data_IF_425654763962
#
_entry.id   IF_425654763962
#
_cell.length_a   1.000
_cell.length_b   1.000
_cell.length_c   1.000
_cell.angle_alpha   90.00
_cell.angle_beta   90.00
_cell.angle_gamma   90.00
#
_symmetry.space_group_name_H-M   'P 1'
#
loop_
_entity.id
_entity.type
_entity.pdbx_description
1 polymer ?
#
# COMPACT_ATOMS: atom_id res chain seq x y z
N UNK A 1 22.23 -4.44 -4.98
CA UNK A 1 22.14 -5.26 -3.68
C UNK A 1 21.00 -4.05 -3.03
N UNK A 2 19.84 -4.03 -3.27
CA UNK A 2 18.97 -3.10 -2.53
C UNK A 2 17.77 -3.88 -1.93
N UNK A 3 17.62 -5.02 -2.83
CA UNK A 3 16.16 -5.86 -3.03
C UNK A 3 16.23 -7.08 -1.54
N UNK A 4 17.40 -7.08 -0.92
CA UNK A 4 17.40 -7.71 0.31
C UNK A 4 17.06 -7.78 1.62
N UNK A 5 17.52 -6.35 2.22
CA UNK A 5 17.05 -5.54 3.78
C UNK A 5 15.60 -5.68 3.83
N UNK A 6 14.59 -5.54 2.70
CA UNK A 6 13.17 -5.41 2.89
C UNK A 6 12.41 -7.03 3.10
N UNK A 7 13.42 -7.35 2.35
CA UNK A 7 12.81 -9.31 2.83
C UNK A 7 13.16 -9.76 3.92
N UNK A 8 13.90 -9.19 5.03
CA UNK A 8 14.07 -9.82 6.16
C UNK A 8 12.82 -8.90 6.89
N UNK A 9 12.76 -7.71 7.10
CA UNK A 9 11.79 -7.11 7.64
C UNK A 9 10.58 -7.83 7.22
N UNK A 10 9.95 -8.54 6.25
CA UNK A 10 8.88 -8.98 5.77
C UNK A 10 8.69 -10.33 5.91
N UNK A 11 10.04 -11.16 6.45
CA UNK A 11 9.74 -12.25 7.26
C UNK A 11 9.84 -11.92 8.72
N UNK A 12 10.41 -10.95 9.31
CA UNK A 12 10.14 -11.32 11.07
C UNK A 12 8.62 -10.89 11.62
N UNK A 13 8.00 -10.52 10.48
CA UNK A 13 6.16 -10.54 10.69
C UNK A 13 5.82 -11.57 10.54
N UNK A 14 6.35 -12.22 9.31
CA UNK A 14 5.94 -13.38 8.96
C UNK A 14 6.10 -15.14 10.03
N UNK A 15 7.06 -15.01 10.99
CA UNK A 15 7.44 -15.64 11.88
C UNK A 15 6.24 -15.59 13.52
N UNK A 16 5.93 -14.27 13.35
CA UNK A 16 4.58 -14.01 14.56
C UNK A 16 3.80 -14.46 13.96
N UNK A 17 3.33 -14.22 12.75
CA UNK A 17 2.26 -14.64 12.01
C UNK A 17 2.05 -16.56 11.98
N UNK A 18 3.09 -17.41 11.64
CA UNK A 18 2.69 -18.56 11.33
C UNK A 18 2.63 -19.38 12.33
N UNK A 19 2.34 -18.99 13.82
CA UNK A 19 2.17 -19.94 15.15
C UNK A 19 0.54 -19.82 15.34
N UNK A 20 -0.07 -19.39 14.56
CA UNK A 20 -1.83 -19.73 15.14
C UNK A 20 -3.00 -19.70 13.54
N UNK A 21 -3.27 -21.43 14.10
CA UNK A 21 -3.94 -22.06 12.79
C UNK A 21 -5.78 -21.37 12.88
N UNK A 22 -6.12 -20.49 12.13
CA UNK A 22 -7.06 -19.44 12.20
C UNK A 22 -7.63 -18.53 11.69
N UNK A 23 -6.50 -17.58 11.18
CA UNK A 23 -7.30 -16.08 10.68
C UNK A 23 -6.62 -15.70 9.67
N UNK A 24 -5.80 -16.32 8.61
CA UNK A 24 -5.34 -16.06 7.44
C UNK A 24 -5.98 -15.28 6.18
N UNK A 25 -7.20 -15.35 6.03
CA UNK A 25 -8.33 -14.75 5.33
C UNK A 25 -8.24 -13.32 6.12
N UNK A 26 -8.20 -12.70 6.85
CA UNK A 26 -8.82 -11.72 7.59
C UNK A 26 -7.71 -11.01 7.62
N UNK A 27 -6.16 -10.38 7.59
CA UNK A 27 -5.06 -10.30 8.05
C UNK A 27 -4.95 -8.92 7.05
N UNK A 28 -4.93 -7.37 7.52
CA UNK A 28 -4.40 -6.24 6.63
C UNK A 28 -3.42 -6.53 6.07
N UNK A 29 -2.35 -7.63 6.48
CA UNK A 29 -1.00 -7.66 5.92
C UNK A 29 -0.94 -8.59 4.82
N UNK A 30 -1.99 -9.61 4.93
CA UNK A 30 -2.40 -10.65 3.68
C UNK A 30 -2.59 -9.78 2.30
N UNK A 31 -4.10 -9.21 3.09
CA UNK A 31 -4.60 -8.43 1.78
C UNK A 31 -3.85 -7.37 1.20
N UNK A 32 -2.92 -6.78 1.84
CA UNK A 32 -1.18 -5.91 1.33
C UNK A 32 -0.42 -6.74 0.64
N UNK A 33 0.16 -7.95 0.63
CA UNK A 33 1.05 -8.50 -0.02
C UNK A 33 0.22 -8.84 -1.65
N UNK A 34 -1.26 -9.26 -1.30
CA UNK A 34 -2.11 -9.93 -2.20
C UNK A 34 -1.87 -8.54 -3.23
N UNK A 35 -2.32 -7.53 -2.56
CA UNK A 35 -2.21 -6.01 -3.36
C UNK A 35 -1.00 -5.89 -4.46
N UNK A 36 0.40 -6.29 -3.17
CA UNK A 36 1.98 -6.21 -4.20
C UNK A 36 1.50 -7.05 -5.50
N UNK A 37 1.38 -8.26 -5.71
CA UNK A 37 1.47 -9.10 -6.25
C UNK A 37 0.63 -8.70 -7.34
N UNK A 38 -0.43 -8.31 -7.28
CA UNK A 38 -1.30 -8.17 -7.98
C UNK A 38 -0.71 -6.82 -9.23
N UNK A 39 -0.39 -5.52 -8.50
CA UNK A 39 0.25 -4.68 -8.62
C UNK A 39 2.14 -4.82 -9.88
N UNK A 40 2.19 -5.68 -9.01
CA UNK A 40 3.53 -6.27 -9.86
C UNK A 40 3.29 -7.17 -11.12
N UNK A 41 2.29 -7.69 -11.24
CA UNK A 41 1.38 -8.15 -12.65
C UNK A 41 0.76 -6.91 -13.41
N UNK A 42 0.50 -5.94 -13.41
CA UNK A 42 -0.26 -4.68 -13.95
C UNK A 42 -1.91 -4.54 -13.36
N UNK A 43 -1.53 -5.55 -12.98
CA UNK A 43 -3.74 -5.95 -12.21
C UNK A 43 -4.15 -4.73 -11.65
N UNK A 44 -3.55 -3.23 -11.65
CA UNK A 44 -3.64 -2.09 -10.67
C UNK A 44 -5.11 -2.21 -10.27
N UNK A 45 -6.20 -2.48 -10.95
CA UNK A 45 -7.61 -2.19 -10.51
C UNK A 45 -7.73 -3.66 -9.55
N UNK A 46 -7.42 -4.35 -9.47
CA UNK A 46 -7.46 -5.44 -8.57
C UNK A 46 -6.60 -5.39 -7.25
N UNK A 47 -5.00 -4.60 -7.46
CA UNK A 47 -4.48 -4.17 -6.43
C UNK A 47 -4.55 -2.84 -5.65
N UNK A 48 -6.18 -2.21 -5.96
CA UNK A 48 -6.74 -1.13 -5.34
C UNK A 48 -7.64 -2.10 -4.56
N UNK A 49 -8.37 -2.85 -5.14
CA UNK A 49 -9.67 -3.62 -4.18
C UNK A 49 -9.14 -3.96 -2.90
N UNK A 50 -7.57 -4.67 -3.05
CA UNK A 50 -7.08 -6.00 -2.25
C UNK A 50 -5.96 -4.79 -1.01
N UNK A 51 -5.18 -3.61 -1.64
CA UNK A 51 -4.86 -2.42 -0.59
C UNK A 51 -6.74 -2.01 0.06
N UNK A 52 -7.68 -2.05 -0.67
CA UNK A 52 -8.47 -0.95 0.39
C UNK A 52 -9.49 -2.09 1.61
N UNK A 53 -9.09 -3.26 1.24
CA UNK A 53 -9.67 -4.05 1.95
C UNK A 53 -8.81 -4.22 3.35
N UNK A 54 -7.62 -4.14 2.87
CA UNK A 54 -6.20 -4.11 3.90
C UNK A 54 -6.59 -2.75 4.70
N UNK A 55 -6.82 -1.53 4.46
CA UNK A 55 -7.09 0.04 5.09
C UNK A 55 -8.34 -0.18 5.55
N UNK A 56 -9.31 -0.98 5.09
CA UNK A 56 -10.89 -1.35 6.29
C UNK A 56 -10.38 -2.03 7.12
N UNK A 57 -9.30 -2.70 7.41
CA UNK A 57 -9.11 -3.98 8.69
C UNK A 57 -8.00 -2.31 9.40
N UNK A 58 -7.14 -2.30 8.69
CA UNK A 58 -5.98 -1.17 9.63
C UNK A 58 -6.17 0.38 8.68
N UNK A 59 -6.70 1.35 9.51
CA UNK A 59 -7.06 2.65 7.89
C UNK A 59 -5.57 3.49 7.85
N UNK A 60 -4.89 3.22 8.83
CA UNK A 60 -3.89 3.99 8.87
C UNK A 60 -2.76 3.06 8.55
N UNK A 61 -2.60 2.19 7.86
CA UNK A 61 -1.51 1.24 6.88
C UNK A 61 -0.55 2.22 6.08
N UNK A 62 0.17 2.92 6.04
CA UNK A 62 0.63 3.81 5.37
C UNK A 62 1.17 3.18 4.27
N UNK A 63 1.76 1.89 4.18
CA UNK A 63 2.47 1.22 2.76
C UNK A 63 1.10 0.97 2.07
N UNK A 64 0.07 0.62 2.41
CA UNK A 64 -1.03 0.02 1.60
C UNK A 64 -1.74 1.51 0.97
N UNK A 65 -1.62 2.51 1.71
CA UNK A 65 -1.84 4.06 1.29
C UNK A 65 -1.07 4.05 0.29
N UNK A 66 0.27 4.09 0.52
CA UNK A 66 1.60 4.66 -0.43
C UNK A 66 0.85 4.04 -1.84
N UNK A 67 0.79 2.10 -1.58
CA UNK A 67 0.60 1.48 -2.53
C UNK A 67 -0.55 1.75 -3.57
N UNK A 68 -1.79 1.63 -2.81
CA UNK A 68 -2.82 2.41 -3.06
C UNK A 68 -2.69 3.54 -4.09
N UNK A 69 -2.42 4.43 -3.67
CA UNK A 69 -2.25 5.61 -4.51
C UNK A 69 -1.40 5.53 -5.74
N UNK A 70 -0.14 4.97 -5.68
CA UNK A 70 0.47 4.42 -6.53
C UNK A 70 -0.01 4.29 -7.97
N UNK A 71 -1.44 3.06 -7.70
CA UNK A 71 -1.89 1.79 -8.23
C UNK A 71 -2.98 2.98 -8.76
N UNK A 72 -3.65 3.98 -8.25
CA UNK A 72 -4.82 4.89 -8.69
C UNK A 72 -3.63 6.16 -10.41
N UNK A 73 -2.58 6.06 -9.70
CA UNK A 73 -1.70 6.96 -10.65
C UNK A 73 -1.22 6.16 -11.94
N UNK A 74 -1.50 4.98 -12.04
CA UNK A 74 -0.83 4.03 -13.31
C UNK A 74 -2.63 3.73 -14.09
N UNK A 75 -3.66 4.11 -13.09
CA UNK A 75 -4.73 3.73 -13.80
C UNK A 75 -5.25 5.71 -14.02
N UNK A 76 -4.53 6.54 -14.06
CA UNK A 76 -4.91 7.93 -14.38
C UNK A 76 -5.75 8.53 -13.36
N UNK A 77 -6.09 7.85 -12.10
CA UNK A 77 -7.39 8.19 -10.94
C UNK A 77 -6.52 8.97 -10.22
N UNK A 78 -6.12 10.12 -10.58
CA UNK A 78 -5.41 11.46 -10.10
C UNK A 78 -5.71 11.64 -8.33
N UNK A 79 -7.04 11.84 -8.68
CA UNK A 79 -7.60 12.50 -7.65
C UNK A 79 -7.41 11.66 -6.49
N UNK A 80 -8.00 10.06 -6.87
CA UNK A 80 -8.04 9.12 -5.64
C UNK A 80 -6.70 9.05 -5.32
N UNK A 81 -5.31 8.88 -6.01
CA UNK A 81 -3.91 8.88 -5.57
C UNK A 81 -3.23 10.21 -4.89
N UNK A 82 -4.20 11.73 -4.95
CA UNK A 82 -4.24 12.46 -4.29
C UNK A 82 -4.66 12.47 -2.68
N UNK A 83 -5.71 11.88 -2.67
CA UNK A 83 -6.20 11.90 -1.02
C UNK A 83 -5.62 10.73 -0.16
N UNK A 84 -5.36 9.48 -0.82
CA UNK A 84 -4.48 8.54 -0.18
C UNK A 84 -2.77 9.35 -0.03
N UNK A 85 -2.09 9.99 -0.52
CA UNK A 85 -0.95 10.90 -0.42
C UNK A 85 -0.97 11.50 0.86
N UNK A 86 -2.24 12.71 0.97
CA UNK A 86 -2.39 13.48 1.53
C UNK A 86 -3.11 13.38 3.06
N UNK A 87 -3.28 11.52 3.16
CA UNK A 87 -3.42 10.60 4.51
C UNK A 87 -2.31 10.65 4.64
N UNK A 88 -1.32 10.45 4.42
CA UNK A 88 -0.12 10.14 4.73
C UNK A 88 0.57 11.13 5.37
N UNK A 89 0.35 12.11 4.70
CA UNK A 89 0.74 13.70 4.93
C UNK A 89 0.49 14.03 6.13
N UNK A 90 -1.02 13.59 6.57
CA UNK A 90 -1.32 14.39 7.69
C UNK A 90 -1.22 13.53 8.76
N UNK A 91 -0.29 12.62 8.84
CA UNK A 91 0.26 11.47 9.67
C UNK A 91 1.86 11.99 9.91
N UNK A 92 2.27 12.22 8.97
CA UNK A 92 3.95 12.04 8.73
C UNK A 92 4.17 13.33 7.66
N UNK A 93 3.97 14.85 8.43
CA UNK A 93 3.90 15.88 7.28
C UNK A 93 5.69 15.56 6.71
N UNK A 94 6.10 15.38 7.18
CA UNK A 94 7.83 14.86 6.29
C UNK A 94 8.23 13.92 5.34
N UNK A 95 7.07 13.12 5.16
CA UNK A 95 7.20 12.53 3.96
C UNK A 95 7.19 12.83 2.41
N UNK A 96 8.72 12.51 2.49
CA UNK A 96 9.30 13.29 0.89
C UNK A 96 8.84 12.06 -0.28
N UNK A 97 8.74 11.15 0.25
CA UNK A 97 7.91 10.25 -1.17
C UNK A 97 6.31 10.89 -1.56
N UNK A 98 5.28 11.09 -0.23
CA UNK A 98 4.04 11.21 -0.19
C UNK A 98 3.78 12.75 -0.82
N UNK A 99 4.76 13.25 -0.36
CA UNK A 99 4.74 15.01 -1.10
C UNK A 99 5.25 15.03 -2.26
N UNK A 100 5.99 14.10 -2.98
CA UNK A 100 6.40 14.01 -4.55
C UNK A 100 5.43 13.31 -5.10
N UNK A 101 4.52 12.31 -4.48
CA UNK A 101 3.24 11.50 -5.52
C UNK A 101 2.58 12.50 -5.37
N UNK A 102 1.81 13.02 -4.54
CA UNK A 102 1.20 14.34 -4.34
C UNK A 102 1.17 15.71 -5.41
N UNK A 103 2.04 15.57 -5.39
CA UNK A 103 2.65 16.89 -6.47
C UNK A 103 2.30 16.62 -7.81
N UNK A 104 2.79 15.50 -7.90
CA UNK A 104 2.49 14.36 -9.04
C UNK A 104 1.06 14.26 -9.57
N UNK A 105 0.16 13.41 -8.68
CA UNK A 105 -1.06 13.60 -9.00
C UNK A 105 -1.68 14.98 -9.21
N UNK A 106 -0.96 15.65 -8.53
CA UNK A 106 -1.78 17.15 -8.54
C UNK A 106 -1.76 18.11 -9.86
N UNK A 107 -0.74 17.67 -10.42
CA UNK A 107 -0.10 18.08 -11.76
C UNK A 107 -0.55 17.28 -13.11
N UNK A 108 -0.91 16.30 -12.86
CA UNK A 108 -2.34 15.03 -13.79
C UNK A 108 -3.35 15.25 -13.50
N UNK A 109 -3.71 15.53 -13.03
CA UNK A 109 -5.61 15.87 -12.80
C UNK A 109 -5.99 16.36 -13.99
#
# INVERSE_FOLDING_TARGET
YYHQGQRDLALQDFQVAAASPGSFAYEPRAMFWQGIILAERGEHSDAIRAYTRALANQPQFMSALMNRGLAYMNLGRFDQAEEDFNVILRKDPDNANARRYRDLAATRK
#
